data_IF_925333107693
#
_entry.id   IF_925333107693
#
_cell.length_a   1.000
_cell.length_b   1.000
_cell.length_c   1.000
_cell.angle_alpha   90.00
_cell.angle_beta   90.00
_cell.angle_gamma   90.00
#
_symmetry.space_group_name_H-M   'P 1'
#
loop_
_entity.id
_entity.type
_entity.pdbx_description
1 polymer ?
#
# COMPACT_ATOMS: atom_id res chain seq x y z
N UNK A 1 1.78 -12.99 12.36
CA UNK A 1 2.73 -12.56 11.81
C UNK A 1 2.09 -12.21 10.54
N UNK A 2 3.26 -10.94 10.78
CA UNK A 2 2.96 -9.58 9.94
C UNK A 2 3.23 -9.86 8.45
N UNK A 3 2.53 -9.90 7.08
CA UNK A 3 2.02 -9.71 5.89
C UNK A 3 3.03 -8.98 4.74
N UNK A 4 2.47 -7.44 5.62
CA UNK A 4 3.19 -6.27 5.19
C UNK A 4 3.16 -5.32 6.26
N UNK A 5 3.93 -4.10 5.20
CA UNK A 5 4.34 -2.89 6.32
C UNK A 5 3.73 -1.66 5.62
N UNK A 6 2.97 -0.76 5.93
CA UNK A 6 2.93 0.66 5.85
C UNK A 6 4.14 1.50 6.37
N UNK A 7 3.88 2.32 5.24
CA UNK A 7 5.04 3.77 5.08
C UNK A 7 4.34 4.82 5.05
N UNK A 8 3.84 6.01 5.98
CA UNK A 8 3.19 7.09 5.31
C UNK A 8 4.19 8.34 5.57
N UNK A 9 4.39 8.83 4.73
CA UNK A 9 5.24 10.27 4.45
C UNK A 9 3.98 11.69 4.43
N UNK A 10 4.74 12.17 5.28
CA UNK A 10 4.07 13.61 5.76
C UNK A 10 4.61 14.52 5.13
N UNK A 11 3.89 15.47 4.24
CA UNK A 11 4.35 16.70 3.00
C UNK A 11 4.15 17.86 4.12
N UNK A 12 3.75 17.92 4.99
CA UNK A 12 3.10 18.95 5.55
C UNK A 12 2.94 18.47 7.37
N UNK A 13 2.79 19.10 8.19
CA UNK A 13 2.30 18.72 9.55
C UNK A 13 1.31 18.26 9.40
N UNK A 14 1.18 16.93 10.35
CA UNK A 14 -0.21 16.12 10.21
C UNK A 14 0.03 16.19 12.11
N UNK A 15 -1.20 16.83 12.25
CA UNK A 15 -1.92 16.75 13.71
C UNK A 15 -3.22 16.16 13.66
N UNK A 16 -3.62 16.49 15.26
CA UNK A 16 -5.07 15.60 15.07
C UNK A 16 -6.22 16.82 14.88
N UNK A 17 -5.83 17.64 14.62
CA UNK A 17 -7.01 19.34 14.54
C UNK A 17 -6.95 18.71 12.98
N UNK A 18 -5.83 18.41 11.58
CA UNK A 18 -6.06 18.35 10.47
C UNK A 18 -6.46 17.15 9.71
N UNK A 19 -6.44 15.80 11.12
CA UNK A 19 -6.95 14.70 10.33
C UNK A 19 -5.59 13.70 10.34
N UNK A 20 -4.70 13.52 11.21
CA UNK A 20 -3.71 12.53 11.71
C UNK A 20 -4.34 11.75 11.47
N UNK A 21 -3.81 10.19 11.01
CA UNK A 21 -4.11 8.96 11.21
C UNK A 21 -3.92 8.77 12.39
N UNK A 22 -5.36 7.70 12.84
CA UNK A 22 -5.36 7.24 14.48
C UNK A 22 -5.19 5.80 14.51
N UNK A 23 -4.09 5.53 15.67
CA UNK A 23 -3.85 4.22 15.81
C UNK A 23 -4.05 3.95 17.05
N UNK A 24 -4.43 2.65 17.05
CA UNK A 24 -4.58 1.47 18.27
C UNK A 24 -3.12 1.16 18.89
N UNK A 25 -2.09 1.74 19.52
CA UNK A 25 -0.83 1.20 19.57
C UNK A 25 -0.90 -0.62 19.83
N UNK A 26 -0.54 -1.53 19.80
CA UNK A 26 0.13 -2.74 20.11
C UNK A 26 -1.27 -4.11 19.72
N UNK A 27 -1.81 -2.80 19.07
CA UNK A 27 -3.27 -4.09 18.28
C UNK A 27 -2.76 -4.98 17.42
N UNK A 28 -1.51 -4.92 16.95
CA UNK A 28 -1.09 -5.86 15.55
C UNK A 28 -0.57 -6.82 16.71
N UNK A 29 -0.40 -7.06 17.90
CA UNK A 29 0.51 -8.29 18.84
C UNK A 29 -0.48 -8.51 19.29
N UNK A 30 -1.68 -9.12 18.88
CA UNK A 30 -2.88 -9.84 19.29
C UNK A 30 -3.90 -9.55 18.39
N UNK A 31 -5.20 -10.37 18.62
CA UNK A 31 -6.65 -10.06 18.23
C UNK A 31 -7.10 -9.20 19.15
N UNK A 32 -6.59 -7.97 18.92
CA UNK A 32 -7.63 -7.30 20.11
C UNK A 32 -8.01 -5.90 18.76
N UNK A 33 -8.78 -5.66 18.60
CA UNK A 33 -10.08 -4.62 18.24
C UNK A 33 -10.68 -3.78 18.91
N UNK A 34 -11.19 -2.61 18.43
CA UNK A 34 -11.66 -1.24 19.17
C UNK A 34 -13.07 -1.89 19.62
N UNK A 35 -12.79 -1.85 20.78
CA UNK A 35 -14.94 -2.05 21.60
C UNK A 35 -15.73 -1.68 19.91
N UNK A 36 -15.80 -0.67 19.93
CA UNK A 36 -16.30 0.22 18.81
C UNK A 36 -15.88 0.74 17.59
N UNK A 37 -15.97 -0.12 16.29
CA UNK A 37 -14.77 0.25 15.18
C UNK A 37 -15.82 1.35 14.33
N UNK A 38 -16.83 1.97 15.17
CA UNK A 38 -17.41 3.42 14.00
C UNK A 38 -16.74 4.52 14.65
N UNK A 39 -16.09 4.43 15.97
CA UNK A 39 -15.27 5.62 16.88
C UNK A 39 -13.94 5.22 16.41
N UNK A 40 -13.41 6.84 17.13
CA UNK A 40 -11.79 6.37 17.38
C UNK A 40 -11.31 6.29 18.61
N UNK A 41 -11.95 6.31 19.52
CA UNK A 41 -12.29 6.17 21.30
C UNK A 41 -11.15 5.28 21.17
N UNK A 42 -10.22 5.56 22.56
CA UNK A 42 -8.78 4.28 22.65
C UNK A 42 -7.89 4.65 21.44
N UNK A 43 -7.55 5.11 20.12
CA UNK A 43 -7.45 5.61 19.49
C UNK A 43 -5.97 6.79 19.74
N UNK A 44 -4.93 6.67 18.99
CA UNK A 44 -3.85 8.20 19.47
C UNK A 44 -3.62 8.51 18.23
N UNK A 45 -3.57 10.17 18.11
CA UNK A 45 -3.28 10.63 17.11
C UNK A 45 -1.47 10.26 16.52
N UNK A 46 -1.56 9.70 15.16
CA UNK A 46 0.00 9.45 14.59
C UNK A 46 0.48 11.43 14.35
N UNK A 47 0.99 12.08 15.37
CA UNK A 47 1.16 13.18 14.66
C UNK A 47 2.49 13.28 14.42
N UNK A 48 2.78 14.44 13.40
CA UNK A 48 4.18 14.65 13.54
C UNK A 48 4.53 15.91 12.18
N UNK A 49 5.81 16.48 12.63
CA UNK A 49 6.13 17.51 11.42
C UNK A 49 5.89 17.34 9.99
N UNK A 50 6.03 18.04 8.85
CA UNK A 50 6.20 17.81 7.71
C UNK A 50 7.78 16.50 7.50
N UNK A 51 7.96 16.01 6.53
CA UNK A 51 9.02 14.89 6.63
C UNK A 51 9.09 13.95 7.38
N UNK A 52 8.34 13.89 8.11
CA UNK A 52 8.17 12.82 8.99
C UNK A 52 7.51 11.57 7.97
N UNK A 53 8.19 9.81 8.78
CA UNK A 53 7.46 8.98 8.40
C UNK A 53 7.45 7.95 9.35
N UNK A 54 6.19 7.71 9.15
CA UNK A 54 5.50 6.81 9.99
C UNK A 54 5.57 5.07 9.57
N UNK A 55 5.77 4.67 10.33
CA UNK A 55 6.06 2.92 9.90
C UNK A 55 5.43 1.95 10.66
N UNK A 56 4.38 1.14 9.88
CA UNK A 56 3.69 0.34 10.89
C UNK A 56 3.20 -0.42 10.25
N UNK A 57 2.88 -1.86 11.08
CA UNK A 57 2.60 -2.99 10.62
C UNK A 57 0.93 -3.05 10.16
N UNK A 58 1.26 -3.83 8.74
CA UNK A 58 -0.53 -4.27 8.00
C UNK A 58 -1.87 -4.45 8.94
N UNK A 59 -1.46 -5.25 10.13
CA UNK A 59 -1.97 -5.43 10.90
C UNK A 59 -2.31 -4.66 12.47
N UNK A 60 -1.68 -3.63 12.43
CA UNK A 60 -2.18 -2.21 13.13
C UNK A 60 -3.56 -1.81 12.96
N UNK A 61 -4.39 -1.65 13.88
CA UNK A 61 -5.84 -0.89 13.79
C UNK A 61 -5.29 0.55 13.61
N UNK A 62 -5.47 0.82 12.24
CA UNK A 62 -6.07 2.55 12.22
C UNK A 62 -6.50 2.79 11.45
N UNK A 63 -7.15 4.36 10.89
CA UNK A 63 -8.31 4.75 10.52
C UNK A 63 -7.76 6.34 10.42
N UNK A 64 -7.97 7.39 9.25
CA UNK A 64 -7.98 8.27 8.77
C UNK A 64 -9.03 9.17 9.45
N UNK A 65 -8.70 10.26 10.26
CA UNK A 65 -9.59 10.81 10.98
C UNK A 65 -9.78 12.16 10.30
N UNK A 66 -11.06 12.98 10.49
CA UNK A 66 -12.10 14.30 9.55
C UNK A 66 -11.22 14.67 9.98
N UNK A 67 -10.64 15.90 9.16
CA UNK A 67 -10.01 17.23 9.19
C UNK A 67 -11.02 18.17 9.45
N UNK A 68 -10.79 18.74 11.10
CA UNK A 68 -11.57 19.71 11.33
C UNK A 68 -10.81 21.02 11.20
N UNK A 69 -9.67 20.92 10.67
CA UNK A 69 -9.15 22.55 10.34
C UNK A 69 -9.87 23.59 10.20
N UNK A 70 -10.04 24.92 10.14
CA UNK A 70 -10.54 25.76 8.88
C UNK A 70 -9.53 26.50 8.21
N UNK A 71 -9.87 27.37 6.98
CA UNK A 71 -9.64 27.54 6.07
C UNK A 71 -7.66 27.91 6.23
N UNK A 72 -6.71 27.78 5.25
CA UNK A 72 -5.51 27.84 5.47
C UNK A 72 -4.75 26.44 5.98
N UNK A 73 -5.53 25.61 6.51
CA UNK A 73 -5.06 24.51 7.25
C UNK A 73 -5.17 23.23 6.74
N UNK A 74 -5.81 23.66 5.57
CA UNK A 74 -7.37 21.97 4.49
C UNK A 74 -6.48 21.47 4.19
N UNK A 75 -6.03 21.13 3.68
CA UNK A 75 -5.03 19.98 3.18
C UNK A 75 -3.48 19.28 3.75
N UNK A 76 -4.07 17.98 4.13
CA UNK A 76 -3.08 16.73 4.58
C UNK A 76 -2.24 16.15 3.70
N UNK A 77 -2.26 16.50 2.21
CA UNK A 77 -1.43 15.29 1.67
C UNK A 77 -0.51 14.20 2.22
N UNK A 78 -0.68 13.17 2.14
CA UNK A 78 0.64 12.33 3.08
C UNK A 78 0.84 11.21 1.79
N UNK A 79 1.93 11.01 1.42
CA UNK A 79 2.41 9.49 0.21
C UNK A 79 2.55 8.52 1.21
N UNK A 80 1.41 7.24 0.49
CA UNK A 80 1.15 6.17 1.50
C UNK A 80 1.80 4.92 0.61
N UNK A 81 3.25 4.46 1.41
CA UNK A 81 4.32 3.11 0.52
C UNK A 81 3.62 1.85 1.35
N UNK A 82 2.96 0.64 0.56
CA UNK A 82 2.21 -0.52 1.31
C UNK A 82 3.13 -0.96 0.93
N UNK A 83 3.83 -1.83 1.80
CA UNK A 83 4.82 -3.46 1.02
C UNK A 83 3.65 -4.54 1.62
N UNK A 84 4.06 -5.35 0.77
CA UNK A 84 3.76 -6.98 0.97
C UNK A 84 4.85 -7.95 1.22
N UNK A 85 4.61 -9.19 1.75
CA UNK A 85 5.29 -10.42 1.21
C UNK A 85 5.50 -10.11 0.42
N UNK A 86 6.56 -11.14 -0.84
CA UNK A 86 6.28 -11.25 -1.88
C UNK A 86 5.38 -12.33 -2.66
N UNK A 87 4.88 -12.67 -1.69
CA UNK A 87 3.83 -14.01 -2.13
C UNK A 87 2.47 -13.24 -1.64
N UNK A 88 2.24 -12.59 -1.73
CA UNK A 88 0.71 -11.44 -1.57
C UNK A 88 0.73 -10.81 -1.92
N UNK A 89 -0.53 -10.80 -3.32
CA UNK A 89 -0.89 -10.27 -3.75
C UNK A 89 -1.02 -8.81 -3.85
N UNK A 90 -0.58 -8.03 -4.66
CA UNK A 90 -0.26 -6.44 -4.02
C UNK A 90 -2.03 -6.01 -4.75
N UNK A 91 -1.99 -4.72 -3.89
CA UNK A 91 -3.29 -4.18 -4.28
C UNK A 91 -3.18 -3.97 -5.39
N UNK A 92 -2.30 -3.04 -6.38
CA UNK A 92 -2.13 -2.64 -7.40
C UNK A 92 -1.33 -3.77 -8.60
N UNK A 93 -1.87 -3.84 -9.84
CA UNK A 93 -1.26 -4.67 -11.06
C UNK A 93 -0.34 -3.92 -11.55
N UNK A 94 1.30 -3.56 -11.28
CA UNK A 94 1.51 -2.99 -11.87
C UNK A 94 2.18 -3.39 -13.35
N UNK A 95 2.26 -4.35 -13.22
CA UNK A 95 2.37 -5.13 -15.00
C UNK A 95 1.29 -4.37 -15.73
N UNK A 96 0.25 -4.19 -15.52
CA UNK A 96 -0.72 -3.66 -16.55
C UNK A 96 -0.79 -1.79 -16.25
N UNK A 97 -0.88 -1.34 -15.17
CA UNK A 97 -0.98 -0.41 -14.85
C UNK A 97 0.55 0.94 -15.09
N UNK A 98 1.80 0.03 -14.75
CA UNK A 98 2.86 0.88 -14.88
C UNK A 98 2.97 1.13 -16.58
N UNK A 99 3.53 2.59 -17.19
CA UNK A 99 3.80 2.78 -18.48
C UNK A 99 5.39 2.08 -19.00
N UNK A 100 5.15 1.69 -19.75
CA UNK A 100 6.70 0.84 -20.99
C UNK A 100 7.88 1.87 -20.46
N UNK A 101 7.58 3.34 -21.02
CA UNK A 101 8.82 4.14 -20.71
C UNK A 101 9.11 4.32 -19.05
N UNK A 102 8.04 4.05 -18.74
CA UNK A 102 8.49 4.55 -16.87
C UNK A 102 9.41 3.22 -16.73
N UNK A 103 9.02 1.85 -16.28
CA UNK A 103 9.65 0.25 -16.66
C UNK A 103 11.11 0.54 -17.21
N UNK A 104 11.22 1.05 -18.24
CA UNK A 104 12.39 1.69 -19.20
C UNK A 104 13.19 1.75 -18.10
N UNK A 105 13.30 2.61 -17.08
CA UNK A 105 13.86 3.82 -16.49
C UNK A 105 14.58 3.09 -15.10
N UNK A 106 13.59 2.22 -14.85
CA UNK A 106 13.80 1.44 -13.16
C UNK A 106 14.52 0.28 -13.19
N UNK A 107 15.62 0.77 -12.31
CA UNK A 107 16.57 -0.33 -11.88
C UNK A 107 15.64 -1.45 -11.60
N UNK A 108 16.75 -2.76 -11.17
CA UNK A 108 16.45 -4.42 -11.44
C UNK A 108 15.72 -4.26 -9.63
N UNK A 109 16.53 -3.21 -8.57
CA UNK A 109 15.86 -3.43 -7.66
C UNK A 109 14.33 -2.76 -7.64
N UNK A 110 14.15 -1.87 -8.18
CA UNK A 110 12.74 -1.09 -8.06
C UNK A 110 11.93 -2.24 -9.19
N UNK A 111 12.24 -2.61 -10.13
CA UNK A 111 11.80 -3.78 -10.67
C UNK A 111 10.81 -4.90 -9.90
N UNK A 112 12.17 -5.02 -8.75
CA UNK A 112 11.58 -6.20 -7.75
C UNK A 112 10.70 -6.22 -6.83
N UNK A 113 10.59 -4.80 -6.65
CA UNK A 113 9.43 -3.82 -5.68
C UNK A 113 7.92 -3.79 -6.46
N UNK A 114 8.21 -4.17 -7.45
CA UNK A 114 6.95 -3.73 -8.48
C UNK A 114 6.58 -5.00 -8.79
N UNK A 115 7.00 -6.19 -8.65
CA UNK A 115 6.65 -7.77 -8.94
C UNK A 115 7.73 -8.24 -10.01
N UNK A 116 8.17 -7.47 -10.89
CA UNK A 116 8.52 -7.90 -11.88
C UNK A 116 9.58 -8.86 -11.99
N UNK A 117 10.48 -9.11 -10.54
CA UNK A 117 10.85 -10.33 -10.17
C UNK A 117 9.97 -11.72 -10.02
N UNK A 118 10.82 -12.84 -10.19
CA UNK A 118 10.06 -14.33 -9.94
C UNK A 118 10.43 -14.42 -8.77
N UNK A 119 9.80 -15.19 -7.73
CA UNK A 119 9.95 -15.60 -6.49
C UNK A 119 10.29 -16.92 -6.49
N UNK A 120 11.83 -17.09 -5.94
CA UNK A 120 11.88 -18.87 -6.52
C UNK A 120 11.32 -19.30 -5.35
N UNK A 121 10.64 -20.66 -6.26
CA UNK A 121 9.48 -21.14 -5.88
C UNK A 121 8.39 -21.33 -5.95
N UNK A 122 8.22 -19.75 -6.29
CA UNK A 122 6.43 -19.51 -6.18
C UNK A 122 6.21 -18.71 -7.95
N UNK A 123 5.48 -19.71 -8.73
CA UNK A 123 5.04 -19.04 -10.09
C UNK A 123 6.56 -19.49 -11.11
N UNK A 124 7.54 -20.30 -10.55
CA UNK A 124 8.50 -20.61 -11.17
C UNK A 124 7.90 -22.36 -12.22
N UNK A 125 8.30 -21.67 -13.88
CA UNK A 125 8.61 -22.98 -14.66
C UNK A 125 9.47 -23.83 -14.24
N UNK A 126 8.78 -24.93 -14.39
CA UNK A 126 10.32 -26.11 -15.02
C UNK A 126 11.14 -25.87 -13.41
N UNK A 127 10.62 -25.54 -12.53
CA UNK A 127 11.62 -26.06 -11.23
C UNK A 127 12.58 -24.46 -11.12
N UNK A 128 12.45 -23.48 -12.07
CA UNK A 128 13.49 -22.53 -12.40
C UNK A 128 13.42 -21.76 -11.33
N UNK A 129 14.16 -21.65 -10.07
CA UNK A 129 14.05 -20.74 -9.08
C UNK A 129 14.92 -19.38 -9.31
N UNK A 130 15.59 -19.68 -10.05
CA UNK A 130 16.55 -18.09 -10.40
C UNK A 130 15.83 -17.03 -10.67
N UNK A 131 16.60 -15.73 -10.26
CA UNK A 131 16.24 -14.77 -9.72
C UNK A 131 15.68 -14.15 -10.93
N UNK A 132 15.03 -14.42 -12.19
CA UNK A 132 14.78 -13.76 -13.16
C UNK A 132 13.61 -13.13 -13.68
N UNK A 133 14.05 -11.84 -14.27
CA UNK A 133 13.32 -11.04 -14.25
C UNK A 133 11.89 -11.43 -15.26
N UNK A 134 10.48 -11.24 -15.12
CA UNK A 134 9.52 -11.34 -16.08
C UNK A 134 9.53 -10.18 -16.84
N UNK A 135 9.07 -10.46 -18.57
CA UNK A 135 8.94 -9.63 -19.77
C UNK A 135 7.62 -9.93 -19.80
N UNK A 136 6.73 -8.32 -20.06
CA UNK A 136 5.26 -8.47 -20.20
C UNK A 136 4.83 -8.26 -21.55
N UNK A 137 4.11 -8.82 -21.67
CA UNK A 137 3.69 -8.92 -22.79
C UNK A 137 3.00 -7.72 -23.99
N UNK A 138 3.16 -7.60 -25.16
CA UNK A 138 2.85 -6.25 -25.58
C UNK A 138 1.03 -6.05 -25.59
N UNK A 139 0.51 -7.00 -25.72
CA UNK A 139 -1.01 -7.20 -25.45
C UNK A 139 -1.68 -8.03 -24.39
N UNK A 140 -1.12 -8.04 -23.32
CA UNK A 140 -1.48 -8.93 -22.30
C UNK A 140 -3.03 -8.44 -21.52
N UNK A 141 -3.64 -7.90 -22.10
CA UNK A 141 -5.17 -7.50 -21.93
C UNK A 141 -6.02 -8.05 -23.30
N UNK A 142 -6.47 -9.27 -22.50
CA UNK A 142 -7.64 -10.11 -23.50
C UNK A 142 -9.01 -9.37 -24.13
N UNK A 143 -9.30 -10.16 -24.90
CA UNK A 143 -10.49 -8.90 -25.68
C UNK A 143 -11.84 -8.63 -24.72
N UNK A 144 -11.74 -7.36 -24.80
CA UNK A 144 -13.45 -7.13 -23.43
C UNK A 144 -14.25 -7.58 -24.20
N UNK A 145 -14.89 -8.44 -22.90
CA UNK A 145 -16.02 -9.34 -22.97
C UNK A 145 -17.07 -8.41 -22.79
N UNK A 146 -17.54 -8.31 -24.05
CA UNK A 146 -18.83 -7.17 -24.74
C UNK A 146 -19.92 -7.71 -23.45
N UNK A 147 -20.57 -6.76 -23.12
CA UNK A 147 -21.55 -7.18 -22.11
C UNK A 147 -22.38 -8.85 -22.00
N UNK A 148 -22.60 -9.39 -21.44
CA UNK A 148 -23.56 -10.38 -21.51
C UNK A 148 -24.57 -9.65 -21.95
N UNK A 149 -25.01 -10.27 -22.88
CA UNK A 149 -26.82 -10.01 -23.57
C UNK A 149 -27.43 -10.57 -22.70
N UNK A 150 -28.46 -9.43 -22.20
CA UNK A 150 -29.87 -9.60 -21.97
C UNK A 150 -30.40 -11.00 -22.56
N UNK A 151 -30.63 -11.96 -22.43
CA UNK A 151 -31.64 -12.88 -22.69
C UNK A 151 -32.69 -13.47 -21.52
#
# INVERSE_FOLDING_TARGET
MSLGLNISFYLVDTVDINGATRVYPASHRGNVAPSDIWTVEESIPAEGPARTAIVFDNCLWHTTRRNRATEGQLERPVVLLHFLRSYVRAGENHYLSLHKEVEAKLPDRQKAFFGFRRIPGVGSMEGNIGPNFITRTENAVGPMRKSRSTE
#
